data_IF_775932604704
#
_entry.id   IF_775932604704
#
_cell.length_a   1.000
_cell.length_b   1.000
_cell.length_c   1.000
_cell.angle_alpha   90.00
_cell.angle_beta   90.00
_cell.angle_gamma   90.00
#
_symmetry.space_group_name_H-M   'P 1'
#
loop_
_entity.id
_entity.type
_entity.pdbx_description
1 polymer ?
#
# COMPACT_ATOMS: atom_id res chain seq x y z
N UNK A 1 -7.27 18.71 2.21
CA UNK A 1 -8.03 17.38 2.58
C UNK A 1 -9.09 18.09 3.35
N UNK A 2 -10.34 18.08 3.01
CA UNK A 2 -11.35 17.65 3.90
C UNK A 2 -11.90 16.50 4.70
N UNK A 3 -11.27 16.12 5.67
CA UNK A 3 -12.04 15.12 6.27
C UNK A 3 -13.18 16.51 6.82
N UNK A 4 -14.61 15.67 6.82
CA UNK A 4 -15.90 15.94 7.12
C UNK A 4 -15.91 16.62 8.31
N UNK A 5 -14.53 16.35 9.26
CA UNK A 5 -14.77 16.87 10.64
C UNK A 5 -13.47 18.11 11.14
N UNK A 6 -12.63 18.64 10.32
CA UNK A 6 -12.36 19.67 10.54
C UNK A 6 -13.35 20.96 10.95
N UNK A 7 -13.21 21.47 12.28
CA UNK A 7 -13.66 22.73 13.08
C UNK A 7 -13.34 23.60 13.38
N UNK A 8 -13.15 24.70 13.38
CA UNK A 8 -12.31 26.58 13.61
C UNK A 8 -12.81 26.03 15.00
N UNK A 9 -11.51 26.41 16.16
CA UNK A 9 -11.76 27.26 17.59
C UNK A 9 -13.08 28.22 17.80
N UNK A 10 -14.07 27.39 18.11
CA UNK A 10 -15.33 28.14 18.72
C UNK A 10 -16.67 27.65 17.74
N UNK A 11 -16.41 27.15 15.99
CA UNK A 11 -17.41 26.62 15.49
C UNK A 11 -18.10 24.78 16.31
N UNK A 12 -18.97 24.79 16.15
CA UNK A 12 -19.68 23.43 16.57
C UNK A 12 -19.45 22.60 15.71
N UNK A 13 -19.25 21.16 16.22
CA UNK A 13 -18.32 20.17 15.55
C UNK A 13 -19.47 19.54 14.77
N UNK A 14 -20.43 19.85 15.24
CA UNK A 14 -22.26 19.50 14.46
C UNK A 14 -22.48 20.29 13.77
N UNK A 15 -23.49 20.17 12.41
CA UNK A 15 -23.77 21.47 12.15
C UNK A 15 -25.24 21.86 13.00
N UNK A 16 -25.30 23.22 13.32
CA UNK A 16 -26.17 24.02 14.02
C UNK A 16 -27.54 23.42 13.69
N UNK A 17 -27.88 23.70 12.45
CA UNK A 17 -29.32 23.35 12.22
C UNK A 17 -29.69 21.76 11.16
N UNK A 18 -28.99 20.78 11.81
CA UNK A 18 -29.41 19.49 12.16
C UNK A 18 -30.19 19.14 13.10
N UNK A 19 -31.79 18.93 12.33
CA UNK A 19 -32.55 18.57 13.09
C UNK A 19 -31.81 17.11 14.12
N UNK A 20 -31.69 17.07 15.72
CA UNK A 20 -30.72 15.67 15.78
C UNK A 20 -32.33 14.67 15.20
N UNK A 21 -30.92 13.57 14.52
CA UNK A 21 -32.29 12.30 14.40
C UNK A 21 -33.17 12.15 15.73
N UNK A 22 -34.08 11.42 15.44
CA UNK A 22 -35.33 10.91 16.32
C UNK A 22 -34.42 9.71 17.31
N UNK A 23 -34.38 9.82 18.23
CA UNK A 23 -33.28 8.38 19.46
C UNK A 23 -34.66 7.27 18.93
N UNK A 24 -35.37 7.07 18.25
CA UNK A 24 -36.25 5.66 17.82
C UNK A 24 -35.75 5.50 16.12
N UNK A 25 -35.40 6.54 15.65
CA UNK A 25 -34.79 6.04 13.98
C UNK A 25 -33.08 5.66 13.82
N UNK A 26 -32.94 5.86 15.44
CA UNK A 26 -31.28 4.97 15.76
C UNK A 26 -31.37 3.52 16.81
N UNK A 27 -32.72 3.08 16.65
CA UNK A 27 -32.87 1.70 17.18
C UNK A 27 -33.10 1.00 16.05
N UNK A 28 -32.05 0.02 16.14
CA UNK A 28 -32.07 -1.14 14.59
C UNK A 28 -33.43 -2.02 14.96
N UNK A 29 -34.24 -1.91 14.04
CA UNK A 29 -35.29 -2.88 13.98
C UNK A 29 -34.69 -4.04 13.69
N UNK A 30 -34.76 -5.15 14.34
CA UNK A 30 -34.26 -6.26 14.58
C UNK A 30 -35.15 -7.09 13.74
N UNK A 31 -36.31 -6.49 13.70
CA UNK A 31 -37.26 -7.68 12.66
C UNK A 31 -36.57 -7.44 11.16
N UNK A 32 -35.50 -6.61 10.67
CA UNK A 32 -34.40 -6.81 9.19
C UNK A 32 -33.85 -7.53 9.60
N UNK A 33 -33.54 -8.02 10.65
CA UNK A 33 -32.00 -9.33 10.51
C UNK A 33 -32.70 -10.05 9.64
N UNK A 34 -33.35 -11.19 9.55
CA UNK A 34 -33.51 -12.36 8.87
C UNK A 34 -33.85 -11.61 7.10
N UNK A 35 -33.71 -10.37 6.77
CA UNK A 35 -34.03 -9.60 5.30
C UNK A 35 -32.50 -9.84 4.62
N UNK A 36 -31.69 -9.38 5.47
CA UNK A 36 -30.29 -9.04 4.98
C UNK A 36 -29.61 -10.25 4.65
N UNK A 37 -28.91 -10.13 3.73
CA UNK A 37 -27.59 -11.14 2.93
C UNK A 37 -27.26 -12.02 3.95
N UNK A 38 -27.63 -13.25 3.52
CA UNK A 38 -26.57 -14.48 4.45
C UNK A 38 -24.99 -13.82 4.74
N UNK A 39 -24.92 -13.83 5.74
CA UNK A 39 -23.14 -13.46 6.32
C UNK A 39 -22.02 -14.30 5.36
N UNK A 40 -21.50 -13.43 5.31
CA UNK A 40 -20.07 -13.91 4.22
C UNK A 40 -19.56 -15.31 5.49
N UNK A 41 -19.02 -16.17 4.51
CA UNK A 41 -18.78 -17.20 5.48
C UNK A 41 -17.06 -17.18 5.37
N UNK A 42 -16.18 -16.84 4.23
CA UNK A 42 -14.88 -16.75 4.58
C UNK A 42 -14.50 -15.06 4.43
N UNK A 43 -13.16 -15.02 4.89
CA UNK A 43 -12.39 -13.38 4.96
C UNK A 43 -12.84 -13.19 3.42
N UNK A 44 -12.31 -13.71 2.32
CA UNK A 44 -12.63 -13.06 1.42
C UNK A 44 -13.82 -12.57 1.05
N UNK A 45 -14.82 -13.49 1.24
CA UNK A 45 -16.20 -13.13 0.79
C UNK A 45 -16.61 -11.71 1.82
N UNK A 46 -16.46 -11.78 2.66
CA UNK A 46 -16.02 -11.02 4.02
C UNK A 46 -15.95 -9.24 2.94
N UNK A 47 -15.09 -9.32 2.57
CA UNK A 47 -14.16 -7.96 1.73
C UNK A 47 -15.09 -7.79 0.58
N UNK A 48 -15.43 -8.45 -0.21
CA UNK A 48 -16.40 -8.29 -1.48
C UNK A 48 -17.76 -8.02 -0.60
N UNK A 49 -18.65 -9.03 0.06
CA UNK A 49 -19.71 -8.83 0.87
C UNK A 49 -20.08 -6.80 1.37
N UNK A 50 -18.91 -6.22 2.23
CA UNK A 50 -18.95 -5.06 2.84
C UNK A 50 -18.86 -4.47 1.82
N UNK A 51 -17.99 -4.68 0.30
CA UNK A 51 -18.09 -4.06 -0.89
C UNK A 51 -19.35 -3.21 -1.34
N UNK A 52 -20.29 -4.56 -1.80
CA UNK A 52 -21.25 -4.51 -2.43
C UNK A 52 -22.34 -3.89 -1.48
N UNK A 53 -22.48 -3.79 -0.17
CA UNK A 53 -23.32 -3.20 1.20
C UNK A 53 -22.76 -2.18 0.74
N UNK A 54 -21.76 -1.27 1.16
CA UNK A 54 -20.89 -0.46 0.70
C UNK A 54 -21.72 0.60 -0.16
N UNK A 55 -21.72 0.04 -1.32
CA UNK A 55 -22.18 0.61 -2.85
C UNK A 55 -23.91 0.18 -3.38
N UNK A 56 -24.28 -0.13 -2.20
CA UNK A 56 -25.76 -0.07 -2.29
C UNK A 56 -25.93 1.11 -1.17
N UNK A 57 -25.73 1.08 -0.40
CA UNK A 57 -25.85 2.40 0.43
C UNK A 57 -25.30 3.37 -0.40
N UNK A 58 -24.49 3.80 -1.04
CA UNK A 58 -23.87 4.87 -1.95
C UNK A 58 -24.75 4.51 -3.02
N UNK A 59 -25.50 4.45 -3.29
CA UNK A 59 -26.59 4.02 -4.74
C UNK A 59 -27.83 4.46 -3.61
N UNK A 60 -28.00 4.60 -2.78
CA UNK A 60 -28.97 4.93 -1.77
C UNK A 60 -28.88 6.76 -1.32
N UNK A 61 -27.82 6.77 -1.16
CA UNK A 61 -27.69 8.36 -0.70
C UNK A 61 -27.07 9.25 -2.09
N UNK A 62 -26.75 8.54 -3.02
CA UNK A 62 -26.57 9.46 -4.04
C UNK A 62 -27.66 10.17 -4.40
N UNK A 63 -27.38 11.96 -4.62
CA UNK A 63 -28.12 12.71 -4.54
C UNK A 63 -29.48 13.22 -3.31
N UNK A 64 -28.96 12.25 -2.39
CA UNK A 64 -29.77 12.84 -1.19
C UNK A 64 -29.16 14.32 -0.33
N UNK A 65 -30.38 15.10 0.58
CA UNK A 65 -29.80 15.85 0.91
C UNK A 65 -28.64 16.04 1.78
N UNK A 66 -28.05 14.89 2.66
CA UNK A 66 -27.47 14.34 3.61
C UNK A 66 -25.90 13.96 2.54
N UNK A 67 -26.03 14.16 1.22
CA UNK A 67 -24.49 14.14 0.44
C UNK A 67 -23.59 14.82 0.73
N UNK A 68 -22.44 15.32 0.86
CA UNK A 68 -21.49 15.95 0.65
C UNK A 68 -21.54 16.56 -1.00
N UNK A 69 -21.26 17.62 -1.25
CA UNK A 69 -21.08 18.13 -2.35
C UNK A 69 -20.07 18.04 -2.81
N UNK A 70 -19.03 17.65 -2.23
CA UNK A 70 -17.50 17.53 -2.83
C UNK A 70 -17.37 16.39 -2.66
N UNK A 71 -17.78 15.28 -2.28
CA UNK A 71 -17.88 14.09 -2.36
C UNK A 71 -18.84 13.27 -2.36
N UNK A 72 -19.38 13.61 -3.51
CA UNK A 72 -20.38 12.67 -4.27
C UNK A 72 -20.51 11.54 -4.24
N UNK A 73 -21.55 10.67 -3.81
CA UNK A 73 -21.37 9.06 -3.42
C UNK A 73 -21.66 8.34 -5.09
N UNK A 74 -20.75 7.61 -5.36
CA UNK A 74 -20.68 6.88 -6.45
C UNK A 74 -20.39 5.02 -5.97
N UNK A 75 -20.91 4.36 -7.19
CA UNK A 75 -20.14 2.99 -7.18
C UNK A 75 -18.34 3.10 -6.74
N UNK A 76 -17.92 2.21 -5.97
CA UNK A 76 -16.53 2.20 -5.35
C UNK A 76 -16.40 0.65 -5.68
N UNK A 77 -14.44 0.65 -6.16
CA UNK A 77 -14.20 1.89 -7.24
C UNK A 77 -14.76 2.23 -8.30
N UNK A 78 -14.69 3.50 -8.37
CA UNK A 78 -15.02 3.93 -9.99
C UNK A 78 -14.11 3.11 -11.20
N UNK A 79 -14.30 3.04 -12.79
CA UNK A 79 -13.76 2.47 -13.46
C UNK A 79 -12.45 3.01 -13.63
N UNK A 80 -12.32 4.84 -13.65
CA UNK A 80 -11.15 5.22 -13.47
C UNK A 80 -9.78 4.59 -12.63
N UNK A 81 -10.22 4.37 -11.52
CA UNK A 81 -9.64 4.06 -10.51
C UNK A 81 -8.79 2.73 -10.53
N UNK A 82 -9.78 1.22 -11.22
CA UNK A 82 -9.44 0.08 -10.53
C UNK A 82 -10.22 -0.03 -12.47
N UNK A 83 -9.72 -0.18 -13.68
CA UNK A 83 -10.11 -0.65 -14.74
C UNK A 83 -10.77 -2.09 -14.91
N UNK A 84 -9.89 -2.71 -14.03
CA UNK A 84 -9.73 -4.37 -14.36
C UNK A 84 -11.04 -5.26 -13.47
N UNK A 85 -10.98 -3.98 -12.69
CA UNK A 85 -12.32 -4.05 -11.69
C UNK A 85 -13.88 -4.48 -12.35
N UNK A 86 -13.96 -3.99 -13.55
CA UNK A 86 -14.88 -3.93 -14.43
C UNK A 86 -15.25 -4.72 -15.87
N UNK A 87 -16.58 -5.23 -16.12
CA UNK A 87 -16.81 -5.42 -17.18
C UNK A 87 -18.05 -5.28 -18.05
N UNK A 88 -17.72 -4.73 -19.35
CA UNK A 88 -19.04 -4.74 -19.95
C UNK A 88 -19.71 -5.49 -20.22
N UNK A 89 -21.45 -5.38 -19.91
CA UNK A 89 -22.36 -5.85 -20.13
C UNK A 89 -22.93 -6.11 -21.68
N UNK A 90 -23.76 -6.76 -22.07
CA UNK A 90 -24.01 -7.26 -23.50
C UNK A 90 -25.05 -5.89 -23.94
N UNK A 91 -25.30 -4.84 -23.03
CA UNK A 91 -26.11 -3.88 -23.46
C UNK A 91 -24.77 -2.18 -23.58
N UNK A 92 -23.74 -2.88 -22.96
CA UNK A 92 -23.08 -1.73 -23.47
C UNK A 92 -22.29 -0.94 -21.75
N UNK A 93 -23.51 -1.55 -20.42
CA UNK A 93 -23.17 -0.92 -19.57
C UNK A 93 -22.02 -1.65 -18.64
N UNK A 94 -21.30 -0.56 -17.68
CA UNK A 94 -20.17 -1.33 -17.21
C UNK A 94 -20.88 -1.94 -15.58
N UNK A 95 -20.51 -3.41 -15.54
CA UNK A 95 -20.79 -4.07 -14.13
C UNK A 95 -19.29 -3.87 -13.41
N UNK A 96 -19.46 -4.03 -12.10
CA UNK A 96 -17.97 -3.88 -11.00
C UNK A 96 -18.65 -5.51 -10.83
N UNK A 97 -16.98 -6.16 -10.62
CA UNK A 97 -16.61 -7.29 -9.94
C UNK A 97 -17.81 -8.77 -10.88
N UNK A 98 -18.21 -8.59 -11.62
CA UNK A 98 -19.46 -9.35 -12.30
C UNK A 98 -18.68 -10.61 -12.76
N UNK A 99 -18.15 -11.11 -13.26
CA UNK A 99 -17.08 -11.78 -13.69
C UNK A 99 -16.22 -12.40 -12.76
N UNK A 100 -15.55 -14.01 -12.68
CA UNK A 100 -14.67 -14.47 -11.85
C UNK A 100 -13.20 -13.41 -12.02
N UNK A 101 -12.80 -12.97 -13.17
CA UNK A 101 -11.46 -12.37 -13.14
C UNK A 101 -11.64 -10.83 -12.58
N UNK A 102 -12.96 -10.26 -12.57
CA UNK A 102 -12.80 -9.02 -12.81
C UNK A 102 -13.51 -8.76 -10.98
N UNK A 103 -14.32 -9.52 -10.51
CA UNK A 103 -14.48 -10.43 -9.28
C UNK A 103 -13.01 -10.26 -7.97
N UNK A 104 -11.83 -10.95 -8.68
CA UNK A 104 -10.98 -11.09 -8.03
C UNK A 104 -10.05 -10.03 -8.27
N UNK A 105 -9.77 -9.10 -9.54
CA UNK A 105 -9.44 -7.76 -9.56
C UNK A 105 -9.95 -6.49 -8.54
N UNK A 106 -11.17 -6.68 -8.55
CA UNK A 106 -11.72 -6.02 -7.31
C UNK A 106 -11.61 -6.64 -6.14
N UNK A 107 -11.19 -8.03 -5.57
CA UNK A 107 -10.63 -7.94 -4.44
C UNK A 107 -9.43 -8.11 -3.59
N UNK A 108 -8.16 -8.19 -4.63
CA UNK A 108 -7.03 -7.84 -5.12
C UNK A 108 -7.09 -6.20 -4.44
N UNK A 109 -7.77 -5.19 -5.41
CA UNK A 109 -8.03 -3.67 -5.32
C UNK A 109 -8.34 -3.56 -3.80
N UNK A 110 -9.31 -3.62 -3.38
CA UNK A 110 -9.82 -3.23 -1.92
C UNK A 110 -8.71 -4.16 -0.67
N UNK A 111 -8.09 -5.26 -0.60
CA UNK A 111 -7.00 -5.69 -0.04
C UNK A 111 -5.66 -4.51 0.01
N UNK A 112 -5.29 -4.41 -1.43
CA UNK A 112 -4.80 -3.23 -1.33
C UNK A 112 -4.59 -1.90 -0.83
N UNK A 113 -5.84 -1.13 -1.10
CA UNK A 113 -6.47 -0.12 -0.99
C UNK A 113 -6.23 -0.08 0.69
N UNK A 114 -7.12 -1.26 1.49
CA UNK A 114 -7.11 -0.68 2.93
C UNK A 114 -5.51 -1.29 3.67
N UNK A 115 -4.72 -1.75 2.90
CA UNK A 115 -3.67 -2.40 3.44
C UNK A 115 -3.02 -1.43 4.19
N UNK A 116 -2.39 -1.80 5.03
CA UNK A 116 -1.02 -0.75 6.05
C UNK A 116 -0.36 0.26 5.49
N UNK A 117 0.44 -0.33 3.96
CA UNK A 117 1.49 0.14 3.51
C UNK A 117 0.47 1.25 2.54
N UNK A 118 -0.55 1.15 2.14
CA UNK A 118 -1.77 2.10 1.61
C UNK A 118 -1.65 3.46 2.25
N UNK A 119 -1.53 3.76 3.60
CA UNK A 119 -1.73 5.04 4.27
C UNK A 119 -0.80 6.20 3.68
N UNK A 120 -1.39 7.14 3.40
CA UNK A 120 -0.85 8.60 3.43
C UNK A 120 -0.98 9.31 4.51
N UNK A 121 0.39 9.56 5.31
CA UNK A 121 0.60 10.35 6.69
C UNK A 121 0.66 11.16 6.32
N UNK A 122 1.31 12.22 5.11
CA UNK A 122 1.53 13.55 4.76
C UNK A 122 0.64 13.97 4.67
N UNK A 123 -0.70 13.37 4.26
CA UNK A 123 -1.55 14.18 4.23
C UNK A 123 -2.45 14.50 5.83
N UNK A 124 -1.87 14.15 6.67
CA UNK A 124 -2.52 14.52 8.48
C UNK A 124 -1.94 15.83 8.35
N UNK A 125 -2.84 16.28 9.41
CA UNK A 125 -2.61 17.73 10.13
C UNK A 125 -1.89 17.18 11.37
N UNK A 126 -0.89 18.03 11.52
CA UNK A 126 0.81 17.11 12.22
C UNK A 126 -0.33 17.80 13.81
N UNK A 127 -1.71 18.43 14.38
CA UNK A 127 -1.68 18.28 15.37
C UNK A 127 -2.23 16.59 15.54
N UNK A 128 -3.17 15.70 14.74
CA UNK A 128 -3.13 14.14 14.58
C UNK A 128 -2.23 13.42 14.61
N UNK A 129 -0.70 14.01 14.20
CA UNK A 129 0.24 13.10 14.28
C UNK A 129 0.98 12.78 15.52
N UNK A 130 0.99 14.23 16.38
CA UNK A 130 1.77 14.23 17.14
C UNK A 130 1.11 13.66 18.69
N UNK A 131 -0.15 13.40 18.78
CA UNK A 131 -0.51 12.11 19.62
C UNK A 131 -0.45 10.40 19.12
N UNK A 132 -0.02 10.31 17.78
CA UNK A 132 0.08 9.27 17.11
C UNK A 132 1.48 8.95 17.19
N UNK A 133 2.55 9.75 17.24
CA UNK A 133 3.86 9.60 17.84
C UNK A 133 4.52 9.17 19.36
N UNK A 134 3.80 9.32 20.21
CA UNK A 134 4.13 8.04 20.93
C UNK A 134 3.70 6.65 20.87
N UNK A 135 3.03 6.45 19.93
CA UNK A 135 3.25 4.72 19.12
C UNK A 135 3.96 4.41 18.42
N UNK A 136 5.11 4.11 18.59
CA UNK A 136 6.18 3.73 17.63
C UNK A 136 6.42 4.43 16.43
N UNK A 137 7.67 5.21 16.75
CA UNK A 137 8.46 5.46 15.32
C UNK A 137 9.13 3.61 15.80
N UNK A 138 8.79 3.12 15.11
CA UNK A 138 9.68 2.45 14.00
C UNK A 138 9.81 2.77 12.90
N UNK A 139 10.88 3.60 12.97
CA UNK A 139 11.51 4.20 12.12
C UNK A 139 11.78 3.14 10.49
N UNK A 140 11.54 3.42 9.43
CA UNK A 140 11.65 2.51 8.30
C UNK A 140 13.45 1.78 8.31
N UNK A 141 13.09 0.77 8.35
CA UNK A 141 14.65 -0.02 8.09
C UNK A 141 14.60 0.15 6.70
N UNK A 142 16.14 0.84 6.23
CA UNK A 142 16.06 0.58 4.89
C UNK A 142 15.86 -0.76 4.48
N UNK A 143 15.02 -1.11 3.56
CA UNK A 143 14.63 -2.30 3.18
C UNK A 143 15.91 -3.38 3.36
N UNK A 144 15.94 -4.04 3.59
CA UNK A 144 16.92 -5.64 4.66
C UNK A 144 17.13 -6.13 3.13
N UNK A 145 16.49 -5.86 1.68
CA UNK A 145 17.14 -6.11 0.55
C UNK A 145 18.26 -5.58 0.19
N UNK A 146 17.95 -3.70 -0.03
CA UNK A 146 18.82 -2.74 -0.25
C UNK A 146 20.35 -2.90 0.75
N UNK A 147 20.62 -3.30 1.94
CA UNK A 147 21.73 -3.51 2.66
C UNK A 147 22.42 -4.64 2.20
N UNK A 148 21.33 -5.61 1.62
CA UNK A 148 21.98 -7.08 1.34
C UNK A 148 23.07 -6.87 0.25
N UNK A 149 21.89 -6.29 -0.37
CA UNK A 149 22.40 -5.81 -1.59
C UNK A 149 23.89 -5.08 -1.87
N UNK A 150 23.82 -4.32 -1.27
CA UNK A 150 24.97 -3.37 -0.42
C UNK A 150 26.40 -4.33 -0.44
N UNK A 151 26.07 -5.04 1.08
CA UNK A 151 26.73 -6.06 1.30
C UNK A 151 27.70 -7.23 0.47
N UNK A 152 26.62 -7.49 -0.82
CA UNK A 152 27.53 -8.23 -1.33
C UNK A 152 27.97 -7.67 -2.70
N UNK A 153 27.57 -6.45 -2.95
CA UNK A 153 28.44 -5.99 -3.77
C UNK A 153 29.98 -5.64 -3.44
N UNK A 154 30.21 -5.20 -2.58
CA UNK A 154 30.95 -4.62 -1.16
C UNK A 154 32.31 -5.28 -0.87
N UNK A 155 31.45 -7.26 -0.84
CA UNK A 155 32.09 -8.00 -0.54
C UNK A 155 33.22 -8.75 -1.74
N UNK A 156 32.30 -8.40 -3.28
CA UNK A 156 32.63 -8.94 -4.28
C UNK A 156 33.88 -8.08 -4.55
N UNK A 157 33.74 -6.74 -4.58
CA UNK A 157 34.80 -5.95 -4.57
C UNK A 157 36.19 -6.21 -3.78
N UNK A 158 36.12 -6.56 -2.81
CA UNK A 158 37.15 -6.83 -1.98
C UNK A 158 37.71 -7.87 -2.46
N UNK A 159 37.19 -8.74 -2.73
CA UNK A 159 37.75 -10.16 -3.47
C UNK A 159 38.33 -10.12 -4.22
N UNK A 160 37.77 -9.24 -5.54
CA UNK A 160 38.45 -8.71 -6.57
C UNK A 160 39.61 -8.13 -6.58
N UNK A 161 39.31 -7.49 -5.62
CA UNK A 161 41.08 -6.39 -5.50
C UNK A 161 42.36 -7.20 -4.34
N UNK A 162 42.00 -8.45 -3.85
CA UNK A 162 42.89 -9.43 -2.92
C UNK A 162 43.17 -10.03 -3.94
N UNK A 163 42.04 -10.75 -4.93
CA UNK A 163 42.49 -11.28 -6.44
C UNK A 163 43.74 -10.61 -7.13
N UNK A 164 43.26 -9.65 -7.40
CA UNK A 164 44.29 -9.07 -8.52
C UNK A 164 45.69 -8.45 -7.35
N UNK A 165 45.86 -7.88 -6.36
CA UNK A 165 47.25 -7.96 -5.62
C UNK A 165 47.60 -9.38 -5.82
N UNK A 166 47.35 -10.59 -4.89
CA UNK A 166 47.62 -11.64 -5.24
C UNK A 166 48.47 -12.06 -6.52
N UNK A 167 47.69 -11.57 -7.60
CA UNK A 167 48.09 -12.20 -8.61
C UNK A 167 49.55 -11.18 -9.25
N UNK A 168 49.55 -9.93 -8.71
CA UNK A 168 50.48 -8.61 -9.17
C UNK A 168 51.98 -9.22 -8.20
N UNK A 169 51.43 -9.73 -6.57
CA UNK A 169 52.68 -10.06 -6.22
C UNK A 169 53.20 -11.12 -6.47
N UNK A 170 52.97 -12.07 -7.44
CA UNK A 170 53.06 -13.55 -7.45
C UNK A 170 53.86 -12.92 -9.33
N UNK A 171 53.15 -12.35 -9.73
CA UNK A 171 54.22 -11.44 -11.39
C UNK A 171 55.19 -11.37 -11.02
N UNK A 172 55.14 -10.22 -9.61
CA UNK A 172 56.60 -9.21 -9.25
C UNK A 172 57.45 -10.58 -8.76
N UNK A 173 56.87 -11.57 -7.41
CA UNK A 173 58.06 -12.57 -7.15
C UNK A 173 58.38 -13.19 -8.62
N UNK A 174 57.68 -13.81 -9.30
CA UNK A 174 58.06 -14.24 -10.35
C UNK A 174 59.40 -13.47 -11.57
N UNK A 175 59.13 -12.69 -11.38
CA UNK A 175 59.97 -11.62 -12.44
C UNK A 175 61.34 -11.24 -11.83
N UNK A 176 61.16 -11.08 -10.42
CA UNK A 176 62.37 -11.37 -9.43
C UNK A 176 63.23 -12.34 -9.25
N UNK A 177 62.41 -13.79 -9.34
CA UNK A 177 63.12 -14.82 -9.48
C UNK A 177 63.64 -14.94 -10.70
N UNK A 178 62.94 -14.37 -11.64
CA UNK A 178 63.72 -14.06 -13.09
C UNK A 178 64.84 -13.63 -13.41
N UNK A 179 64.89 -12.40 -12.64
CA UNK A 179 66.30 -11.57 -12.51
C UNK A 179 67.41 -12.29 -11.44
N UNK A 180 67.32 -12.91 -11.01
CA UNK A 180 67.86 -13.14 -9.55
C UNK A 180 68.82 -14.72 -10.26
N UNK A 181 68.12 -15.33 -11.12
CA UNK A 181 68.61 -16.57 -11.72
C UNK A 181 69.29 -16.61 -13.05
N UNK A 182 69.16 -15.37 -13.23
CA UNK A 182 70.29 -14.45 -14.79
C UNK A 182 71.52 -14.16 -14.08
N UNK A 183 71.41 -13.92 -12.75
CA UNK A 183 72.71 -13.44 -12.15
C UNK A 183 73.48 -14.65 -11.58
N UNK A 184 72.86 -15.89 -11.31
CA UNK A 184 73.64 -16.89 -10.82
C UNK A 184 74.53 -17.80 -12.11
N UNK A 185 73.55 -17.38 -13.30
CA UNK A 185 73.87 -18.39 -14.41
C UNK A 185 75.06 -17.16 -15.35
N UNK A 186 75.36 -16.40 -15.21
CA UNK A 186 76.38 -15.65 -15.79
C UNK A 186 77.93 -15.75 -15.41
N UNK A 187 78.71 -16.62 -14.24
CA UNK A 187 79.56 -17.10 -13.75
C UNK A 187 79.94 -18.29 -14.04
N UNK A 188 80.34 -18.66 -15.22
CA UNK A 188 81.03 -19.93 -15.63
C UNK A 188 81.21 -20.05 -16.95
N UNK A 189 82.54 -19.27 -17.14
CA UNK A 189 83.98 -19.53 -17.82
C UNK A 189 84.78 -18.77 -17.93
#
# INVERSE_FOLDING_TARGET
MNTANVVRPGESILPENRVTPNPHELVLNESVIPTLPKAPETPRDTVLWLNILHNRVNKHLAGQPSEDPTAPKIQFPPSYLCPACWSQSSTGELELGKTPETEESLFQFLVERYRASSWKYVDLPTVFITNAVELKTEQPVPDLLIISIISVVLTILAAVILLAGLRFLCRRRRLFRRRRGQYTGGQSV
#
